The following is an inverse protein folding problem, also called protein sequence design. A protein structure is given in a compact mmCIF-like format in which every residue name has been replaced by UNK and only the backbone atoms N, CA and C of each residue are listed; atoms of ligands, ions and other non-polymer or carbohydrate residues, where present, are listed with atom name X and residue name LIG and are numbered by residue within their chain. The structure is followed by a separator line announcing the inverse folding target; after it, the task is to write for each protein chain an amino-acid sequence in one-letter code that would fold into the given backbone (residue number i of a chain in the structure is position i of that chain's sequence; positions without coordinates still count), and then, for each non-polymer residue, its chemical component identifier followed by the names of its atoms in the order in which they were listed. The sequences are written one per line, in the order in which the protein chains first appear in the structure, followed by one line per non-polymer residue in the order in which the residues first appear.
data_IF_111825312106
#
_entry.id   IF_111825312106
#
_cell.length_a   1.000
_cell.length_b   1.000
_cell.length_c   1.000
_cell.angle_alpha   90.00
_cell.angle_beta   90.00
_cell.angle_gamma   90.00
#
_symmetry.space_group_name_H-M   'P 1'
#
loop_
_entity.id
_entity.type
_entity.pdbx_description
1 polymer ?
#
# COMPACT_ATOMS: atom_id res chain seq x y z
N UNK A 1 -70.18 -29.52 42.03
CA UNK A 1 -68.96 -30.07 42.12
C UNK A 1 -69.82 -31.53 42.26
N UNK A 2 -68.46 -32.62 41.53
CA UNK A 2 -67.58 -33.04 40.75
C UNK A 2 -67.91 -33.14 39.41
N UNK A 3 -66.71 -34.09 38.64
CA UNK A 3 -65.32 -33.31 38.10
C UNK A 3 -65.58 -34.70 36.72
N UNK A 4 -64.59 -34.07 35.77
CA UNK A 4 -63.81 -35.44 34.73
C UNK A 4 -62.17 -35.79 35.22
N UNK A 5 -62.01 -36.75 34.78
CA UNK A 5 -61.77 -37.02 33.30
C UNK A 5 -61.76 -38.52 32.88
N UNK A 6 -61.26 -39.03 31.88
CA UNK A 6 -60.81 -40.29 31.00
C UNK A 6 -59.31 -39.76 30.87
N UNK A 7 -58.28 -40.67 30.55
CA UNK A 7 -57.04 -40.40 30.02
C UNK A 7 -56.65 -42.10 29.57
N UNK A 8 -56.31 -41.94 28.53
CA UNK A 8 -55.04 -43.28 27.87
C UNK A 8 -54.67 -42.97 27.56
N UNK A 9 -53.25 -43.78 27.71
CA UNK A 9 -52.24 -44.36 26.76
C UNK A 9 -51.38 -45.28 27.11
N UNK A 10 -51.60 -45.91 25.67
CA UNK A 10 -50.64 -47.21 24.97
C UNK A 10 -49.34 -46.86 25.00
N UNK A 11 -48.10 -47.81 25.18
CA UNK A 11 -46.69 -47.66 24.54
C UNK A 11 -46.73 -48.24 23.10
N UNK A 12 -45.81 -47.46 22.35
CA UNK A 12 -45.29 -48.30 21.40
C UNK A 12 -43.82 -47.65 20.82
N UNK A 13 -42.72 -48.28 20.78
CA UNK A 13 -41.96 -48.67 19.78
C UNK A 13 -40.87 -47.41 19.32
N UNK A 14 -39.23 -46.88 20.42
CA UNK A 14 -37.93 -47.57 19.56
C UNK A 14 -38.10 -46.40 18.59
N UNK A 15 -37.09 -45.83 19.07
CA UNK A 15 -36.55 -44.91 18.50
C UNK A 15 -35.37 -45.72 17.13
N UNK A 16 -35.13 -45.28 15.78
CA UNK A 16 -33.44 -44.85 15.39
C UNK A 16 -32.98 -43.80 15.05
N UNK A 17 -33.94 -42.77 15.01
CA UNK A 17 -33.82 -41.22 14.74
C UNK A 17 -33.08 -39.93 15.60
N UNK A 18 -32.44 -40.49 16.60
CA UNK A 18 -31.87 -39.57 17.37
C UNK A 18 -30.67 -39.11 17.34
N UNK A 19 -29.80 -40.38 16.61
CA UNK A 19 -28.41 -40.37 16.12
C UNK A 19 -27.89 -39.52 15.29
N UNK A 20 -28.88 -39.15 14.36
CA UNK A 20 -28.85 -38.64 13.04
C UNK A 20 -28.97 -37.03 13.01
N UNK A 21 -29.80 -36.82 13.24
CA UNK A 21 -30.25 -35.63 14.20
C UNK A 21 -29.38 -35.00 15.66
N UNK A 22 -28.72 -35.82 16.00
CA UNK A 22 -27.19 -35.22 16.82
C UNK A 22 -26.31 -35.02 16.14
N UNK A 23 -25.81 -35.80 14.89
CA UNK A 23 -25.13 -35.40 13.76
C UNK A 23 -25.02 -33.72 13.22
N UNK A 24 -26.42 -33.67 12.67
CA UNK A 24 -26.16 -32.49 12.07
C UNK A 24 -26.25 -30.86 12.84
N UNK A 25 -26.44 -31.49 14.70
CA UNK A 25 -26.88 -29.66 15.51
C UNK A 25 -25.14 -29.87 15.81
N UNK A 26 -23.71 -30.92 15.26
CA UNK A 26 -22.95 -30.74 15.65
C UNK A 26 -21.94 -30.18 14.71
N UNK A 27 -22.88 -30.45 13.46
CA UNK A 27 -21.65 -29.88 12.38
C UNK A 27 -21.99 -28.40 12.38
N UNK A 28 -23.14 -27.77 12.62
CA UNK A 28 -23.62 -25.85 12.18
C UNK A 28 -22.59 -25.43 13.14
N UNK A 29 -22.26 -26.30 14.11
CA UNK A 29 -21.18 -25.48 15.33
C UNK A 29 -19.74 -25.72 15.17
N UNK A 30 -19.72 -26.34 14.35
CA UNK A 30 -18.62 -26.55 14.41
C UNK A 30 -17.78 -25.97 13.29
N UNK A 31 -18.77 -25.30 11.86
CA UNK A 31 -18.52 -24.64 11.34
C UNK A 31 -18.44 -22.85 11.27
N UNK A 32 -20.08 -22.67 12.43
CA UNK A 32 -19.78 -21.36 13.22
C UNK A 32 -18.21 -21.26 13.89
N UNK A 33 -17.93 -22.55 14.60
CA UNK A 33 -16.48 -22.46 15.35
C UNK A 33 -15.38 -21.86 14.30
N UNK A 34 -14.81 -22.62 13.17
CA UNK A 34 -14.20 -22.59 11.93
C UNK A 34 -14.29 -21.09 11.73
N UNK A 35 -15.04 -20.85 11.24
CA UNK A 35 -15.70 -19.57 10.53
C UNK A 35 -15.09 -18.05 11.99
N UNK A 36 -15.66 -18.36 13.19
CA UNK A 36 -14.98 -17.54 14.60
C UNK A 36 -13.74 -17.71 14.70
N UNK A 37 -13.30 -18.82 14.46
CA UNK A 37 -11.79 -18.91 14.53
C UNK A 37 -11.02 -18.75 13.72
N UNK A 38 -11.55 -18.88 12.31
CA UNK A 38 -10.69 -17.95 11.36
C UNK A 38 -10.84 -16.36 11.50
N UNK A 39 -12.32 -15.40 11.91
CA UNK A 39 -12.05 -14.46 11.50
C UNK A 39 -11.46 -13.84 13.07
N UNK A 40 -11.12 -14.49 14.38
CA UNK A 40 -10.20 -14.62 15.25
C UNK A 40 -8.61 -14.41 14.79
N UNK A 41 -8.52 -15.62 14.42
CA UNK A 41 -7.09 -15.37 13.84
C UNK A 41 -6.55 -14.50 12.40
N UNK A 42 -7.88 -13.89 11.51
CA UNK A 42 -7.65 -12.34 10.42
C UNK A 42 -7.34 -11.36 11.88
N UNK A 43 -8.46 -11.20 12.41
CA UNK A 43 -8.46 -9.97 13.18
C UNK A 43 -7.03 -10.15 13.95
N UNK A 44 -6.28 -11.25 15.00
CA UNK A 44 -5.14 -10.92 15.43
C UNK A 44 -3.77 -10.61 14.45
N UNK A 45 -4.09 -11.32 13.09
CA UNK A 45 -2.96 -10.79 11.97
C UNK A 45 -3.02 -9.91 11.57
N UNK A 46 -4.60 -9.07 11.62
CA UNK A 46 -4.51 -8.05 10.96
C UNK A 46 -3.78 -6.92 12.46
N UNK A 47 -4.27 -7.20 13.82
CA UNK A 47 -3.86 -6.25 14.31
C UNK A 47 -2.38 -6.29 14.65
N UNK A 48 -1.70 -7.61 14.66
CA UNK A 48 -0.18 -7.63 14.64
C UNK A 48 0.48 -6.85 13.56
N UNK A 49 -0.17 -6.96 12.29
CA UNK A 49 0.66 -6.41 11.33
C UNK A 49 0.26 -5.07 11.16
N UNK A 50 -0.68 -4.57 11.87
CA UNK A 50 -1.25 -3.38 12.33
C UNK A 50 -0.18 -2.22 13.54
N UNK A 51 -0.31 -3.02 14.32
CA UNK A 51 0.63 -2.58 15.69
C UNK A 51 2.33 -2.48 15.37
N UNK A 52 2.71 -3.45 14.91
CA UNK A 52 4.33 -3.41 14.52
C UNK A 52 4.96 -2.18 13.72
N UNK A 53 4.29 -1.86 12.99
CA UNK A 53 4.77 -0.42 12.39
C UNK A 53 4.53 0.60 13.19
N UNK A 54 3.91 0.82 14.02
CA UNK A 54 3.13 2.02 14.71
C UNK A 54 3.96 2.46 16.09
N UNK A 55 4.63 1.49 16.45
CA UNK A 55 6.07 1.32 17.18
C UNK A 55 7.26 1.64 16.68
N UNK A 56 7.71 1.22 15.40
CA UNK A 56 9.15 1.65 14.93
C UNK A 56 8.90 2.76 13.71
N UNK A 57 7.52 2.92 13.58
CA UNK A 57 7.65 4.03 12.52
C UNK A 57 6.16 4.71 12.35
N UNK A 58 6.00 5.78 13.37
CA UNK A 58 4.80 6.59 13.45
C UNK A 58 4.43 7.04 12.33
N UNK A 59 4.98 7.50 11.31
CA UNK A 59 4.67 8.25 10.58
C UNK A 59 3.82 7.84 9.00
N UNK A 60 3.99 6.11 9.45
CA UNK A 60 3.31 4.94 8.31
C UNK A 60 1.63 5.38 8.71
N UNK A 61 1.36 4.88 9.87
CA UNK A 61 0.14 4.90 10.90
C UNK A 61 -0.89 5.89 10.78
N UNK A 62 -1.16 7.10 10.07
CA UNK A 62 -1.77 7.74 9.64
C UNK A 62 -1.84 7.88 8.22
N UNK A 63 -1.36 7.44 7.24
CA UNK A 63 -1.35 6.83 6.53
C UNK A 63 -2.26 6.27 5.76
N UNK A 64 -2.44 4.76 6.58
CA UNK A 64 -3.02 3.57 6.65
C UNK A 64 -5.02 3.79 7.31
N UNK A 65 -5.41 5.01 7.55
CA UNK A 65 -6.94 4.93 8.05
C UNK A 65 -7.62 5.14 6.74
N UNK A 66 -8.61 3.83 6.44
CA UNK A 66 -8.96 3.99 5.71
C UNK A 66 -10.68 4.48 5.88
N UNK A 67 -10.93 5.57 7.13
CA UNK A 67 -11.53 6.94 6.87
C UNK A 67 -10.96 8.02 6.07
N UNK A 68 -9.45 8.42 6.05
CA UNK A 68 -9.24 8.63 5.36
C UNK A 68 -8.78 8.56 3.75
N UNK A 69 -9.59 7.97 3.04
CA UNK A 69 -9.57 7.58 1.52
C UNK A 69 -10.40 8.48 0.88
N UNK A 70 -10.95 9.56 1.51
CA UNK A 70 -12.24 10.57 0.56
C UNK A 70 -11.76 11.86 1.70
N UNK A 71 -11.13 11.65 2.64
CA UNK A 71 -10.72 13.15 3.16
C UNK A 71 -9.38 14.04 1.61
N UNK A 72 -9.49 14.84 1.05
CA UNK A 72 -8.57 15.74 0.41
C UNK A 72 -7.64 15.49 0.87
N UNK A 73 -6.22 15.29 0.46
CA UNK A 73 -5.30 15.62 1.01
C UNK A 73 -4.88 16.29 2.49
N UNK A 74 -4.16 16.05 3.34
CA UNK A 74 -3.87 17.34 3.92
C UNK A 74 -3.25 18.09 3.53
N UNK A 75 -2.43 19.35 4.13
CA UNK A 75 -1.42 20.33 3.40
C UNK A 75 -0.27 19.67 3.72
N UNK A 76 -0.07 18.81 4.62
CA UNK A 76 1.47 18.52 4.98
C UNK A 76 1.45 17.17 4.35
N UNK A 77 0.73 16.13 3.93
CA UNK A 77 1.06 15.11 2.85
C UNK A 77 1.12 15.04 1.46
N UNK A 78 0.40 16.50 1.37
CA UNK A 78 1.38 17.17 -0.34
C UNK A 78 2.65 17.59 -0.23
N UNK A 79 2.93 18.61 0.91
CA UNK A 79 4.42 19.14 0.72
C UNK A 79 5.10 17.05 1.46
N UNK A 80 5.03 16.47 2.11
CA UNK A 80 5.61 15.16 1.97
C UNK A 80 5.76 14.58 0.66
N UNK A 81 4.96 14.43 -0.31
CA UNK A 81 4.81 14.40 -1.36
C UNK A 81 5.83 15.17 -2.61
N UNK A 82 5.83 16.21 -2.10
CA UNK A 82 6.68 17.22 -3.21
C UNK A 82 8.04 16.76 -2.96
N UNK A 83 8.51 16.68 -1.55
CA UNK A 83 9.37 16.19 -0.64
C UNK A 83 10.08 15.11 -2.00
N UNK A 84 9.38 14.11 -1.52
CA UNK A 84 9.89 12.98 -2.22
C UNK A 84 9.67 12.93 -3.79
N UNK A 85 9.16 13.34 -4.30
CA UNK A 85 9.58 14.03 -5.79
C UNK A 85 10.57 14.63 -5.48
N UNK A 86 10.99 15.57 -4.99
CA UNK A 86 12.56 16.43 -4.78
C UNK A 86 13.95 15.61 -4.62
N UNK A 87 13.63 14.57 -3.32
CA UNK A 87 14.51 13.55 -3.46
C UNK A 87 14.63 12.75 -4.24
N UNK A 88 13.86 12.03 -5.69
CA UNK A 88 14.06 11.22 -6.27
C UNK A 88 14.52 12.03 -7.54
N UNK A 89 14.38 12.97 -7.93
CA UNK A 89 14.88 13.96 -8.82
C UNK A 89 16.14 14.24 -8.65
N UNK A 90 16.65 14.94 -7.70
CA UNK A 90 18.01 14.41 -7.02
C UNK A 90 18.91 12.96 -6.87
N UNK A 91 18.40 12.40 -6.71
CA UNK A 91 18.92 10.60 -6.48
C UNK A 91 19.52 11.16 -8.27
N UNK A 92 18.37 10.61 -8.93
CA UNK A 92 18.74 10.65 -10.20
C UNK A 92 19.51 11.46 -11.02
N UNK A 93 19.48 12.72 -10.51
CA UNK A 93 20.68 13.68 -11.25
C UNK A 93 21.95 13.37 -10.66
N UNK A 94 22.69 12.64 -9.31
CA UNK A 94 23.22 12.38 -8.45
C UNK A 94 24.00 10.84 -9.86
N UNK A 95 22.91 9.93 -9.74
CA UNK A 95 23.20 8.55 -10.33
C UNK A 95 23.72 8.62 -11.86
N UNK A 96 22.91 9.75 -12.51
CA UNK A 96 23.32 10.12 -13.80
C UNK A 96 24.34 11.43 -13.94
N UNK A 97 25.31 11.06 -13.04
CA UNK A 97 26.59 12.44 -13.23
C UNK A 97 27.83 10.87 -12.42
N UNK A 98 27.34 10.35 -11.58
CA UNK A 98 28.21 9.17 -11.39
C UNK A 98 28.48 8.12 -12.26
N UNK A 99 27.00 7.60 -12.62
CA UNK A 99 27.01 6.73 -13.59
C UNK A 99 26.37 7.26 -15.22
N UNK A 100 27.32 7.92 -15.91
CA UNK A 100 26.38 8.31 -17.18
C UNK A 100 25.76 7.10 -17.89
N UNK A 101 25.40 6.76 -18.13
CA UNK A 101 24.07 5.95 -19.43
C UNK A 101 24.02 6.19 -20.58
N UNK A 102 24.46 5.48 -21.38
CA UNK A 102 24.16 5.64 -22.87
C UNK A 102 22.90 5.46 -23.44
N UNK A 103 22.39 5.04 -22.41
CA UNK A 103 20.59 4.62 -23.12
C UNK A 103 19.79 5.67 -22.47
N UNK A 104 19.26 6.86 -23.18
CA UNK A 104 18.89 7.76 -23.16
C UNK A 104 17.34 7.48 -23.02
N UNK A 105 16.79 6.28 -23.29
CA UNK A 105 15.64 5.38 -22.98
C UNK A 105 15.10 5.27 -21.80
N UNK A 106 16.10 5.22 -20.64
CA UNK A 106 16.12 5.01 -19.24
C UNK A 106 15.60 6.11 -18.92
N UNK A 107 16.36 7.58 -18.79
CA UNK A 107 16.25 8.99 -18.76
C UNK A 107 14.55 9.78 -18.83
N UNK A 108 14.77 9.09 -20.32
CA UNK A 108 13.27 9.75 -20.47
C UNK A 108 12.21 9.11 -20.03
N UNK A 109 12.28 7.62 -19.56
CA UNK A 109 11.27 6.97 -18.38
C UNK A 109 11.40 7.36 -17.40
N UNK A 110 12.37 7.48 -16.85
CA UNK A 110 12.25 8.72 -15.73
C UNK A 110 11.46 9.67 -15.32
N UNK A 111 11.66 10.57 -16.43
CA UNK A 111 11.27 12.01 -16.48
C UNK A 111 9.65 11.47 -16.93
N UNK A 112 9.13 11.12 -17.63
CA UNK A 112 7.83 10.79 -17.96
C UNK A 112 6.92 10.40 -16.60
N UNK A 113 7.40 9.54 -15.71
CA UNK A 113 6.82 8.90 -14.68
C UNK A 113 6.95 10.29 -13.57
N UNK A 114 8.20 10.68 -13.15
CA UNK A 114 8.25 11.97 -12.45
C UNK A 114 6.87 13.00 -12.64
N UNK A 115 6.66 13.57 -14.27
CA UNK A 115 5.90 14.27 -14.73
C UNK A 115 4.54 13.72 -14.48
N UNK A 116 4.20 12.26 -14.18
CA UNK A 116 2.82 11.76 -13.90
C UNK A 116 2.61 12.02 -12.43
N UNK A 117 3.26 11.91 -11.81
CA UNK A 117 3.23 11.91 -10.21
C UNK A 117 3.09 13.13 -9.53
N UNK A 118 4.56 14.22 -10.27
CA UNK A 118 3.88 16.06 -10.26
C UNK A 118 3.00 16.34 -10.36
N UNK A 119 1.90 15.92 -11.81
CA UNK A 119 0.70 16.26 -12.60
C UNK A 119 0.03 15.83 -11.43
N UNK A 120 -0.46 14.78 -10.99
CA UNK A 120 -1.29 14.26 -10.22
C UNK A 120 -1.42 15.10 -8.67
N UNK A 121 -0.24 15.90 -8.50
CA UNK A 121 -0.30 16.97 -6.96
C UNK A 121 -1.13 18.18 -8.02
N UNK A 122 -1.40 18.23 -9.38
CA UNK A 122 -1.74 19.92 -9.46
C UNK A 122 -3.06 20.07 -8.76
N UNK A 123 -3.02 21.11 -7.96
CA UNK A 123 -4.66 21.72 -7.27
C UNK A 123 -4.84 20.87 -5.92
N UNK A 124 -3.86 20.20 -5.80
CA UNK A 124 -3.98 19.25 -4.20
C UNK A 124 -2.87 20.35 -3.33
N UNK A 125 -2.18 20.82 -4.13
CA UNK A 125 -0.52 21.40 -3.01
C UNK A 125 -0.46 23.24 -3.18
N UNK A 126 0.15 23.72 -2.21
CA UNK A 126 0.68 24.88 -2.77
C UNK A 126 1.41 25.21 -3.98
N UNK A 127 0.37 26.03 -4.71
CA UNK A 127 0.94 26.17 -6.19
C UNK A 127 2.62 26.57 -6.73
N UNK A 128 2.91 27.63 -5.58
CA UNK A 128 4.32 28.25 -5.74
C UNK A 128 5.47 27.13 -5.33
N UNK A 129 5.12 26.32 -4.57
CA UNK A 129 5.63 25.20 -4.33
C UNK A 129 5.66 24.36 -5.30
N UNK A 130 4.79 24.11 -5.95
CA UNK A 130 4.64 23.01 -6.88
C UNK A 130 5.53 23.38 -8.25
N UNK A 131 5.11 24.69 -8.67
CA UNK A 131 5.19 25.64 -10.08
C UNK A 131 6.95 25.49 -9.49
N UNK A 132 7.72 26.05 -8.67
CA UNK A 132 9.03 25.92 -8.46
C UNK A 132 9.70 24.41 -8.62
N UNK A 133 8.94 23.14 -8.47
CA UNK A 133 9.53 22.07 -8.61
C UNK A 133 9.46 21.89 -10.09
N UNK A 134 8.42 21.71 -10.53
CA UNK A 134 8.64 21.91 -12.15
C UNK A 134 9.61 22.79 -13.23
N UNK A 135 9.96 23.90 -12.18
CA UNK A 135 10.92 24.85 -12.98
C UNK A 135 12.48 23.94 -12.85
N UNK A 136 12.45 23.59 -11.30
CA UNK A 136 13.77 22.75 -11.12
C UNK A 136 14.55 21.76 -12.02
N UNK A 137 13.55 21.17 -12.03
CA UNK A 137 13.39 19.56 -12.95
C UNK A 137 13.50 20.19 -14.64
N UNK A 138 13.05 20.90 -15.03
CA UNK A 138 13.50 21.42 -16.29
C UNK A 138 14.71 21.95 -16.97
N UNK A 139 15.25 22.50 -15.36
CA UNK A 139 16.95 22.92 -15.50
C UNK A 139 17.91 21.55 -15.18
N UNK A 140 17.50 20.96 -14.46
CA UNK A 140 17.98 19.51 -14.20
C UNK A 140 18.27 18.98 -15.39
N UNK A 141 17.59 18.77 -16.01
CA UNK A 141 16.96 17.86 -17.52
C UNK A 141 18.00 18.81 -18.48
N UNK A 142 17.83 19.99 -18.42
CA UNK A 142 18.98 20.60 -19.64
C UNK A 142 20.52 20.58 -18.96
N UNK A 143 20.90 20.68 -17.61
CA UNK A 143 22.20 20.57 -16.94
C UNK A 143 22.78 19.35 -17.54
N UNK A 144 21.94 18.12 -17.15
CA UNK A 144 22.08 17.11 -17.83
C UNK A 144 22.71 16.31 -18.74
N UNK A 145 21.83 17.35 -19.83
CA UNK A 145 21.72 16.74 -21.34
C UNK A 145 23.15 17.86 -21.66
N UNK A 146 23.72 18.79 -21.15
CA UNK A 146 24.70 19.87 -20.91
C UNK A 146 25.66 18.52 -20.70
N UNK A 147 25.84 18.35 -19.65
CA UNK A 147 26.69 17.58 -19.01
C UNK A 147 27.45 16.51 -19.92
N UNK A 148 26.06 15.65 -20.32
CA UNK A 148 26.34 14.14 -21.51
C UNK A 148 27.53 14.57 -22.36
N UNK A 149 27.26 16.07 -23.01
CA UNK A 149 27.67 16.41 -24.12
C UNK A 149 28.98 16.69 -23.99
N UNK A 150 29.28 17.52 -22.44
CA UNK A 150 30.40 18.12 -22.71
C UNK A 150 31.41 17.04 -21.55
N UNK A 151 31.08 16.08 -20.88
CA UNK A 151 31.93 15.64 -19.90
C UNK A 151 31.19 14.00 -19.87
N UNK A 152 30.70 14.08 -20.37
CA UNK A 152 30.08 12.39 -20.52
C UNK A 152 30.41 11.17 -21.17
N UNK A 153 31.40 11.46 -22.35
CA UNK A 153 32.00 10.73 -22.77
C UNK A 153 33.67 10.40 -22.09
N UNK A 154 33.94 12.11 -21.52
CA UNK A 154 35.82 11.63 -20.71
C UNK A 154 34.90 10.66 -19.70
N UNK A 155 33.78 10.63 -18.72
CA UNK A 155 33.33 10.12 -17.53
C UNK A 155 32.89 8.79 -17.69
N UNK A 156 33.11 8.20 -18.88
CA UNK A 156 32.74 6.78 -19.31
C UNK A 156 33.73 6.66 -19.47
N UNK A 157 34.31 7.07 -20.57
CA UNK A 157 35.81 6.50 -20.86
C UNK A 157 36.84 6.11 -19.48
N UNK A 158 37.18 7.29 -18.48
CA UNK A 158 37.38 6.86 -17.08
C UNK A 158 36.88 5.88 -16.30
N UNK A 159 35.82 5.74 -15.97
CA UNK A 159 35.33 5.02 -15.47
C UNK A 159 35.14 2.91 -15.91
N UNK A 160 35.71 3.01 -17.69
CA UNK A 160 35.76 1.67 -18.00
C UNK A 160 37.49 1.63 -17.56
N UNK A 161 38.48 2.48 -18.05
CA UNK A 161 39.84 1.91 -17.48
C UNK A 161 40.01 2.02 -16.28
N UNK A 162 39.13 2.47 -15.07
CA UNK A 162 39.54 2.73 -13.69
C UNK A 162 38.84 0.60 -12.91
N UNK A 163 37.70 0.42 -14.13
CA UNK A 163 37.50 -0.43 -13.74
C UNK A 163 37.73 -1.71 -13.90
N UNK A 164 39.04 -1.75 -15.33
CA UNK A 164 39.86 -2.78 -15.49
C UNK A 164 41.03 -2.67 -14.72
#
# INVERSE_FOLDING_TARGET
MPAEPRGATAPEADEPESNERRRTVGLGRRLVLAVWGCGIVYITVVAFASIVPQALFPERSRAADPAAAGAPPSRAECEAQLRTLYADLMAHAADQTRNPSEDASLDARFFRQWDREHTALTGQCDESLHANLGRLRHRIQTSLRRYEREEGLLARTLAQRLAD
#
